data_IF_591715229318
#
_entry.id   IF_591715229318
#
_cell.length_a   1.000
_cell.length_b   1.000
_cell.length_c   1.000
_cell.angle_alpha   90.00
_cell.angle_beta   90.00
_cell.angle_gamma   90.00
#
_symmetry.space_group_name_H-M   'P 1'
#
loop_
_entity.id
_entity.type
_entity.pdbx_description
1 polymer ?
#
# COMPACT_ATOMS: atom_id res chain seq x y z
N UNK A 1 7.89 -13.45 -0.10
CA UNK A 1 8.91 -13.89 0.75
C UNK A 1 9.46 -13.04 1.79
N UNK A 2 9.56 -13.56 3.09
CA UNK A 2 10.22 -12.35 3.91
C UNK A 2 11.46 -11.34 3.57
N UNK A 3 12.01 -12.26 3.11
CA UNK A 3 13.90 -12.03 2.46
C UNK A 3 14.04 -11.93 1.36
N UNK A 4 12.81 -11.85 0.16
CA UNK A 4 13.37 -11.88 -1.13
C UNK A 4 14.16 -13.03 -1.97
N UNK A 5 13.92 -13.88 -0.92
CA UNK A 5 14.37 -15.09 -1.37
C UNK A 5 13.09 -15.82 -2.53
N UNK A 6 13.40 -16.69 -3.12
CA UNK A 6 12.40 -17.55 -4.15
C UNK A 6 11.97 -18.51 -3.66
N UNK A 7 10.77 -18.86 -4.06
CA UNK A 7 10.15 -20.32 -3.60
C UNK A 7 10.85 -21.47 -3.51
N UNK A 8 11.49 -22.10 -4.65
CA UNK A 8 12.71 -22.17 -4.87
C UNK A 8 13.99 -22.72 -4.15
N UNK A 9 14.03 -21.41 -3.86
CA UNK A 9 15.50 -21.38 -2.38
C UNK A 9 14.98 -22.25 -1.59
N UNK A 10 13.54 -21.68 -1.14
CA UNK A 10 13.01 -22.57 -0.11
C UNK A 10 13.38 -23.84 0.18
N UNK A 11 12.71 -24.73 -1.26
CA UNK A 11 13.38 -26.20 -1.27
C UNK A 11 14.68 -26.61 -1.22
N UNK A 12 15.64 -25.58 -1.83
CA UNK A 12 17.51 -25.83 -1.56
C UNK A 12 17.61 -25.87 -0.53
N UNK A 13 17.25 -24.74 0.28
CA UNK A 13 17.54 -24.66 1.78
C UNK A 13 17.45 -25.53 2.81
N UNK A 14 15.52 -25.48 2.67
CA UNK A 14 14.96 -26.15 3.75
C UNK A 14 14.47 -27.33 3.39
N UNK A 15 15.06 -27.75 2.47
CA UNK A 15 13.97 -29.42 1.89
C UNK A 15 12.50 -28.77 1.80
N UNK A 16 11.93 -28.36 1.73
CA UNK A 16 10.41 -27.99 1.74
C UNK A 16 10.18 -27.79 0.54
N UNK A 17 8.72 -28.48 -0.18
CA UNK A 17 8.28 -28.51 -1.84
C UNK A 17 8.14 -27.02 -1.71
N UNK A 18 8.26 -26.72 -2.98
CA UNK A 18 7.36 -25.50 -3.16
C UNK A 18 6.17 -25.17 -3.15
N UNK A 19 5.07 -25.94 -3.23
CA UNK A 19 3.75 -26.36 -3.01
C UNK A 19 3.49 -26.15 -1.36
N UNK A 20 3.94 -26.52 -0.65
CA UNK A 20 3.85 -26.83 1.01
C UNK A 20 4.48 -25.16 1.27
N UNK A 21 5.54 -24.85 0.66
CA UNK A 21 5.66 -23.31 0.69
C UNK A 21 5.02 -21.99 0.34
N UNK A 22 4.16 -22.61 -0.91
CA UNK A 22 3.19 -21.78 -1.24
C UNK A 22 2.00 -21.71 -0.35
N UNK A 23 1.45 -22.92 0.02
CA UNK A 23 0.32 -23.45 0.88
C UNK A 23 0.38 -22.73 2.18
N UNK A 24 1.26 -22.54 2.58
CA UNK A 24 1.69 -22.16 3.96
C UNK A 24 1.75 -20.30 4.17
N UNK A 25 2.32 -19.88 2.78
CA UNK A 25 2.35 -18.56 2.49
C UNK A 25 0.95 -17.85 2.58
N UNK A 26 -0.05 -18.87 1.78
CA UNK A 26 -1.73 -18.66 1.64
C UNK A 26 -2.31 -18.42 3.12
N UNK A 27 -1.88 -20.04 3.89
CA UNK A 27 -2.94 -19.84 4.81
C UNK A 27 -2.55 -19.04 5.78
N UNK A 28 -1.29 -18.29 5.99
CA UNK A 28 -0.60 -17.19 7.09
C UNK A 28 -1.43 -16.10 6.24
N UNK A 29 -1.11 -15.67 5.09
CA UNK A 29 -2.02 -14.33 4.06
C UNK A 29 -3.10 -14.13 4.69
N UNK A 30 -3.95 -15.51 4.41
CA UNK A 30 -5.48 -15.38 5.13
C UNK A 30 -5.57 -15.38 6.22
N UNK A 31 -4.96 -15.36 7.62
CA UNK A 31 -4.92 -14.25 8.89
C UNK A 31 -4.73 -13.11 8.79
N UNK A 32 -4.07 -12.44 7.90
CA UNK A 32 -3.78 -11.21 8.07
C UNK A 32 -5.12 -10.23 7.75
N UNK A 33 -5.32 -9.47 9.21
CA UNK A 33 -6.38 -9.09 9.11
C UNK A 33 -5.60 -7.16 9.25
N UNK A 34 -5.95 -6.24 8.89
CA UNK A 34 -6.07 -4.74 8.76
C UNK A 34 -6.33 -4.65 10.09
N UNK A 35 -5.62 -4.00 11.01
CA UNK A 35 -6.10 -3.53 12.22
C UNK A 35 -5.09 -1.92 12.65
N UNK A 36 -5.83 -0.85 12.25
CA UNK A 36 -5.13 0.40 12.59
C UNK A 36 -4.74 0.30 13.98
N UNK A 37 -3.45 0.77 13.84
CA UNK A 37 -2.94 0.95 15.74
C UNK A 37 -3.35 2.44 16.02
N UNK A 38 -3.75 3.71 15.47
CA UNK A 38 -4.51 4.64 15.96
C UNK A 38 -5.73 5.31 15.27
N UNK A 39 -6.58 5.62 16.23
CA UNK A 39 -7.72 6.23 15.87
C UNK A 39 -8.22 7.59 14.61
N UNK A 40 -6.29 8.57 14.41
CA UNK A 40 -6.19 9.50 13.89
C UNK A 40 -4.40 9.34 13.35
N UNK A 41 -4.99 9.95 11.82
CA UNK A 41 -3.69 9.93 11.07
C UNK A 41 -3.42 11.41 10.62
N UNK A 42 -2.51 12.19 10.71
CA UNK A 42 -1.97 13.43 9.73
C UNK A 42 -2.08 13.18 8.16
N UNK A 43 -1.30 11.67 7.67
CA UNK A 43 -1.13 12.17 6.37
C UNK A 43 -1.42 10.23 6.33
N UNK A 44 -2.26 10.62 5.17
CA UNK A 44 -1.89 9.18 4.77
C UNK A 44 -1.22 8.91 2.97
N UNK A 45 -0.46 7.99 3.01
CA UNK A 45 0.33 8.08 1.43
C UNK A 45 -0.88 7.13 0.62
N UNK A 46 -1.63 7.73 -0.26
CA UNK A 46 -2.35 6.35 -1.59
C UNK A 46 -1.25 6.08 -2.78
N UNK A 47 -0.73 4.90 -3.28
CA UNK A 47 0.20 4.92 -3.69
C UNK A 47 -0.32 3.39 -5.02
N UNK A 48 0.80 3.47 -6.25
CA UNK A 48 -0.22 2.44 -6.99
C UNK A 48 1.21 1.50 -7.49
N UNK A 49 1.10 0.28 -7.30
CA UNK A 49 2.06 -0.21 -8.05
C UNK A 49 1.21 -1.64 -9.26
N UNK A 50 2.14 -2.34 -9.79
CA UNK A 50 2.05 -3.60 -10.66
C UNK A 50 2.22 -4.72 -10.60
N UNK A 51 1.89 -5.64 -10.78
CA UNK A 51 2.74 -6.87 -11.20
C UNK A 51 2.10 -7.69 -11.97
N UNK A 52 2.60 -8.83 -13.30
CA UNK A 52 2.32 -9.85 -14.41
C UNK A 52 1.99 -11.12 -13.14
N UNK A 53 0.65 -11.09 -13.11
CA UNK A 53 0.19 -12.61 -12.45
C UNK A 53 -0.14 -13.89 -13.41
N UNK A 54 0.59 -14.86 -13.02
CA UNK A 54 0.95 -16.09 -13.94
C UNK A 54 1.24 -15.88 -15.40
N UNK A 55 0.33 -15.10 -16.06
CA UNK A 55 0.81 -14.59 -17.61
C UNK A 55 1.73 -12.94 -17.76
N UNK A 56 2.80 -12.48 -18.28
CA UNK A 56 3.23 -11.74 -18.47
C UNK A 56 1.65 -10.75 -19.21
N UNK A 57 0.68 -10.49 -20.16
CA UNK A 57 -0.62 -10.61 -19.89
C UNK A 57 -1.36 -10.06 -19.30
N UNK A 58 -1.36 -10.40 -18.25
CA UNK A 58 -2.14 -10.40 -17.04
C UNK A 58 -1.28 -9.11 -15.94
N UNK A 59 -1.74 -8.21 -16.10
CA UNK A 59 -1.46 -7.24 -15.35
C UNK A 59 -2.41 -6.56 -14.28
N UNK A 60 -2.04 -6.67 -13.23
CA UNK A 60 -2.74 -6.54 -12.01
C UNK A 60 -2.23 -5.67 -11.60
N UNK A 61 -3.19 -4.16 -11.24
CA UNK A 61 -2.51 -3.21 -10.59
C UNK A 61 -3.17 -3.63 -8.79
N UNK A 62 -2.08 -2.58 -8.12
CA UNK A 62 -2.38 -2.85 -6.84
C UNK A 62 -2.44 -1.36 -6.10
N UNK A 63 -3.53 -0.85 -5.42
CA UNK A 63 -3.48 0.46 -4.60
C UNK A 63 -3.70 -0.22 -3.11
N UNK A 64 -2.68 0.75 -2.67
CA UNK A 64 -2.60 0.58 -0.90
C UNK A 64 -2.53 1.93 -0.61
N UNK A 65 -3.12 2.45 0.78
CA UNK A 65 -3.14 3.26 1.53
C UNK A 65 -2.09 3.10 3.01
N UNK A 66 -1.09 3.60 2.69
CA UNK A 66 0.03 3.66 3.94
C UNK A 66 0.42 4.96 4.74
N UNK A 67 0.27 4.12 6.11
CA UNK A 67 0.49 5.45 7.51
C UNK A 67 1.73 5.72 7.19
N UNK A 68 3.17 6.96 6.85
CA UNK A 68 4.04 7.02 6.94
C UNK A 68 4.60 6.79 8.61
N UNK A 69 3.74 7.52 9.66
CA UNK A 69 3.70 7.71 10.88
C UNK A 69 3.64 6.44 11.61
N UNK A 70 2.96 5.44 11.47
CA UNK A 70 3.17 4.22 12.01
C UNK A 70 3.50 3.62 11.40
N UNK A 71 4.04 3.50 9.79
CA UNK A 71 3.92 2.48 9.24
C UNK A 71 3.76 1.49 8.68
N UNK A 72 2.69 1.64 9.04
CA UNK A 72 1.59 0.19 8.35
C UNK A 72 0.63 0.62 7.81
N UNK A 73 0.16 -0.57 6.68
CA UNK A 73 -1.20 -0.13 5.51
C UNK A 73 -1.98 -0.49 6.03
N UNK A 74 -3.26 0.53 6.04
CA UNK A 74 -4.40 0.75 6.23
C UNK A 74 -5.61 -0.04 5.51
N UNK A 75 -5.29 0.32 4.23
CA UNK A 75 -6.01 -0.58 3.23
C UNK A 75 -5.36 -1.16 1.44
N UNK A 76 -5.73 -1.69 1.18
CA UNK A 76 -5.70 -2.34 -0.26
C UNK A 76 -6.13 -2.77 -0.98
N UNK A 77 -6.31 -2.72 -2.13
CA UNK A 77 -6.98 -3.44 -3.47
C UNK A 77 -6.29 -3.61 -4.85
N UNK A 78 -6.61 -4.91 -4.98
CA UNK A 78 -5.87 -5.51 -6.53
C UNK A 78 -7.37 -5.96 -7.34
N UNK A 79 -6.58 -5.08 -8.80
CA UNK A 79 -7.79 -5.45 -9.59
C UNK A 79 -6.96 -4.51 -10.92
N UNK A 80 -7.63 -3.85 -11.68
CA UNK A 80 -7.46 -2.87 -13.01
C UNK A 80 -7.28 -1.66 -12.39
N UNK A 81 -6.37 -0.56 -13.24
CA UNK A 81 -5.99 0.63 -13.04
C UNK A 81 -7.17 1.24 -12.82
N UNK A 82 -8.20 1.64 -12.43
CA UNK A 82 -9.50 2.10 -12.88
C UNK A 82 -9.96 2.74 -11.66
N UNK A 83 -10.95 4.21 -11.35
CA UNK A 83 -11.40 4.81 -10.56
C UNK A 83 -12.45 4.06 -9.22
N UNK A 84 -12.84 2.87 -9.90
CA UNK A 84 -13.77 2.03 -9.30
C UNK A 84 -12.99 1.25 -8.39
N UNK A 85 -11.27 0.68 -8.25
CA UNK A 85 -10.48 0.69 -7.78
C UNK A 85 -10.30 1.21 -6.36
N UNK A 86 -9.93 2.57 -7.10
CA UNK A 86 -10.11 3.61 -6.24
C UNK A 86 -10.55 3.73 -4.90
N UNK A 87 -11.61 3.62 -5.50
CA UNK A 87 -13.15 3.94 -4.66
C UNK A 87 -13.28 2.90 -3.63
N UNK A 88 -12.98 1.74 -3.79
CA UNK A 88 -13.44 0.73 -2.80
C UNK A 88 -12.15 0.47 -1.86
N UNK A 89 -10.92 1.55 -2.46
CA UNK A 89 -10.25 1.71 -1.21
C UNK A 89 -10.31 2.45 -0.04
N UNK A 90 -11.02 3.66 -0.48
CA UNK A 90 -11.71 4.48 0.48
C UNK A 90 -12.50 4.43 0.71
N UNK A 91 -13.52 3.54 0.44
CA UNK A 91 -14.76 2.62 1.43
C UNK A 91 -14.12 1.69 2.59
N UNK A 92 -12.94 0.75 2.06
CA UNK A 92 -12.23 0.39 3.05
C UNK A 92 -11.37 1.06 4.00
N UNK A 93 -11.07 2.39 3.81
CA UNK A 93 -10.40 3.23 4.51
C UNK A 93 -11.12 4.08 5.48
N UNK A 94 -13.09 4.59 4.75
CA UNK A 94 -13.95 4.42 5.77
C UNK A 94 -14.49 3.68 6.68
N UNK A 95 -14.36 2.42 6.50
CA UNK A 95 -14.62 1.59 7.28
C UNK A 95 -13.85 1.31 8.41
N UNK A 96 -12.63 1.44 8.63
CA UNK A 96 -11.70 1.66 10.09
C UNK A 96 -11.93 2.37 10.55
N UNK A 97 -12.82 3.52 10.61
CA UNK A 97 -13.36 4.22 11.52
C UNK A 97 -12.10 4.87 11.79
N UNK A 98 -11.37 5.65 11.01
CA UNK A 98 -10.48 6.17 11.09
C UNK A 98 -10.49 8.05 10.76
N UNK A 99 -10.04 8.89 11.28
CA UNK A 99 -9.79 9.99 10.99
C UNK A 99 -8.54 10.04 10.37
N UNK A 100 -8.44 11.27 9.49
CA UNK A 100 -7.62 11.80 8.17
C UNK A 100 -7.33 13.15 8.25
N UNK A 101 -6.33 13.75 8.66
CA UNK A 101 -6.03 14.91 8.03
C UNK A 101 -5.92 15.21 6.68
N UNK A 102 -4.68 14.58 6.16
CA UNK A 102 -3.91 14.87 4.58
C UNK A 102 -4.24 13.40 4.10
N UNK A 103 -4.63 13.46 2.65
CA UNK A 103 -4.38 12.48 1.48
C UNK A 103 -3.25 12.96 0.61
N UNK A 104 -1.97 12.24 0.64
CA UNK A 104 -1.02 12.38 -0.36
C UNK A 104 -0.75 11.70 -1.05
N UNK A 105 -0.92 12.11 -2.27
CA UNK A 105 -0.99 11.30 -3.44
C UNK A 105 -0.26 11.56 -4.49
N UNK A 106 0.50 11.02 -5.30
CA UNK A 106 1.31 11.62 -6.65
C UNK A 106 0.04 11.97 -7.86
N UNK A 107 0.75 12.47 -8.34
CA UNK A 107 0.19 13.05 -9.62
C UNK A 107 -0.60 12.56 -10.56
N UNK A 108 -1.09 11.32 -9.96
CA UNK A 108 -2.45 10.64 -10.86
C UNK A 108 -3.74 11.19 -10.78
N UNK A 109 -4.44 11.35 -12.01
CA UNK A 109 -5.15 12.22 -12.48
C UNK A 109 -6.23 12.34 -11.69
N UNK A 110 -6.96 10.74 -11.47
CA UNK A 110 -8.03 10.06 -10.45
C UNK A 110 -7.71 10.38 -9.60
N UNK A 111 -6.99 10.61 -8.65
CA UNK A 111 -7.15 11.07 -7.14
C UNK A 111 -7.57 12.41 -7.01
N UNK A 112 -7.42 13.64 -8.10
CA UNK A 112 -8.59 14.36 -7.84
C UNK A 112 -9.57 14.74 -7.86
N UNK A 113 -10.55 13.66 -8.35
CA UNK A 113 -11.53 13.54 -8.60
C UNK A 113 -12.32 12.52 -7.08
N UNK A 114 -11.32 11.47 -6.67
CA UNK A 114 -11.85 10.44 -5.67
C UNK A 114 -11.80 11.46 -4.42
N UNK A 115 -10.59 12.53 -4.15
CA UNK A 115 -10.16 12.94 -2.95
C UNK A 115 -10.93 14.24 -2.91
N UNK A 116 -11.20 14.69 -1.71
CA UNK A 116 -11.82 15.82 -1.26
C UNK A 116 -10.59 16.67 -1.38
N UNK A 117 -10.87 17.92 -2.02
CA UNK A 117 -9.81 18.85 -2.47
C UNK A 117 -9.13 19.78 -0.98
N UNK A 118 -9.68 19.73 -0.18
CA UNK A 118 -9.53 20.67 1.32
C UNK A 118 -8.83 19.52 1.98
N UNK A 119 -8.58 18.08 1.56
CA UNK A 119 -8.05 17.31 2.45
C UNK A 119 -6.74 16.57 1.26
N UNK A 120 -6.81 17.21 0.59
CA UNK A 120 -5.53 16.84 -0.78
C UNK A 120 -4.59 17.01 -1.22
N UNK A 121 -3.47 16.73 -0.63
CA UNK A 121 -1.80 16.79 -0.93
C UNK A 121 -1.73 16.60 -1.97
N UNK A 122 -1.21 17.16 -3.15
CA UNK A 122 -0.84 17.15 -4.40
C UNK A 122 0.73 17.60 -4.70
N UNK A 123 1.71 17.15 -4.88
CA UNK A 123 2.77 17.63 -5.18
C UNK A 123 4.28 16.77 -5.25
N UNK A 124 5.19 16.84 -6.16
CA UNK A 124 6.21 16.51 -6.55
C UNK A 124 7.53 17.42 -5.58
N UNK A 125 6.85 18.51 -4.75
CA UNK A 125 7.17 19.14 -4.09
C UNK A 125 8.16 18.54 -2.81
N UNK A 126 6.87 18.31 -2.00
CA UNK A 126 7.21 16.97 -0.90
C UNK A 126 7.44 15.60 -1.57
N UNK A 127 7.74 15.25 -1.90
CA UNK A 127 8.41 14.33 -2.74
C UNK A 127 9.69 13.97 -2.48
N UNK A 128 10.22 15.19 -3.51
CA UNK A 128 11.95 15.51 -3.38
C UNK A 128 12.41 15.27 -2.04
N UNK A 129 11.47 15.40 -1.48
CA UNK A 129 12.17 15.60 0.63
C UNK A 129 12.14 13.92 0.67
N UNK A 130 11.00 13.51 0.13
CA UNK A 130 10.69 12.13 0.40
C UNK A 130 11.61 10.89 0.13
N UNK A 131 11.90 10.89 -1.05
CA UNK A 131 12.64 10.03 -2.23
C UNK A 131 14.15 10.45 -1.43
N UNK A 132 14.83 11.49 -0.74
CA UNK A 132 16.20 11.40 -0.42
C UNK A 132 15.89 11.09 1.05
N UNK A 133 14.74 11.04 2.17
CA UNK A 133 14.88 10.70 3.60
C UNK A 133 14.09 9.02 3.67
N UNK A 134 13.65 8.07 2.18
CA UNK A 134 13.40 6.75 2.66
C UNK A 134 14.60 6.06 2.88
N UNK A 135 16.05 6.71 2.91
CA UNK A 135 17.30 5.76 3.70
C UNK A 135 17.83 6.62 5.02
N UNK A 136 17.29 7.20 5.14
CA UNK A 136 17.25 7.31 6.77
C UNK A 136 16.46 7.72 7.96
N UNK A 137 15.15 7.26 7.96
CA UNK A 137 14.41 7.00 8.83
C UNK A 137 14.10 8.74 9.73
N UNK A 138 13.81 9.57 8.74
CA UNK A 138 13.52 10.99 9.33
C UNK A 138 11.78 11.09 9.62
N UNK A 139 11.76 12.11 10.45
CA UNK A 139 10.46 12.79 11.38
C UNK A 139 9.60 13.30 10.17
N UNK A 140 8.37 13.19 9.33
CA UNK A 140 7.61 13.80 8.35
C UNK A 140 7.54 14.81 9.32
N UNK A 141 7.77 16.56 8.79
CA UNK A 141 6.99 17.32 8.75
C UNK A 141 6.26 17.82 8.08
N UNK A 142 4.93 18.18 7.93
CA UNK A 142 3.71 18.14 7.15
C UNK A 142 3.28 19.84 7.40
N UNK A 143 2.84 20.38 6.79
CA UNK A 143 2.79 22.03 6.84
C UNK A 143 0.96 22.25 8.01
N UNK A 144 0.85 22.64 8.52
CA UNK A 144 0.15 23.20 9.78
C UNK A 144 -1.08 24.26 8.65
#
# INVERSE_FOLDING_TARGET
MLHGSGIRDCYKIYGISPQTTLNLILSEGKKVQISPQQKYYECIEIDEMFSFVSKKRKKVWIFYAYAPETKEILAVTMGKRNRKQLQSLMVQIKNLHIEVGFYCTDKFQAFREVLPYSKHLIGKKFTKNIESDRRSGGQYSYPL
#
